data_IF_176140282357
#
_entry.id   IF_176140282357
#
_cell.length_a   1.000
_cell.length_b   1.000
_cell.length_c   1.000
_cell.angle_alpha   90.00
_cell.angle_beta   90.00
_cell.angle_gamma   90.00
#
_symmetry.space_group_name_H-M   'P 1'
#
loop_
_entity.id
_entity.type
_entity.pdbx_description
1 polymer ?
#
# COMPACT_ATOMS: atom_id res chain seq x y z
N UNK A 1 15.08 10.23 -6.60
CA UNK A 1 14.83 8.65 -6.29
C UNK A 1 13.58 8.02 -5.96
N UNK A 2 13.25 7.07 -7.15
CA UNK A 2 11.71 6.45 -6.18
C UNK A 2 11.28 5.17 -6.29
N UNK A 3 12.19 4.80 -5.58
CA UNK A 3 12.17 3.18 -5.13
C UNK A 3 12.13 2.51 -3.91
N UNK A 4 11.48 4.09 -2.95
CA UNK A 4 11.07 3.34 -1.40
C UNK A 4 9.57 2.78 -1.27
N UNK A 5 9.36 1.79 -1.28
CA UNK A 5 7.99 1.39 -0.63
C UNK A 5 7.20 2.51 0.27
N UNK A 6 6.38 2.99 -0.44
CA UNK A 6 5.13 3.53 0.42
C UNK A 6 4.43 2.84 1.59
N UNK A 7 3.62 1.62 0.70
CA UNK A 7 2.51 0.88 1.74
C UNK A 7 3.15 -0.29 1.22
N UNK A 8 2.13 -1.32 2.04
CA UNK A 8 1.65 -2.38 1.82
C UNK A 8 0.61 -3.00 1.76
N UNK A 9 -0.57 -3.86 1.42
CA UNK A 9 -1.67 -4.29 0.98
C UNK A 9 -1.97 -5.26 0.33
N UNK A 10 -2.91 -5.94 0.65
CA UNK A 10 -3.22 -7.16 0.03
C UNK A 10 -3.97 -6.55 -2.33
N UNK A 11 -4.01 -7.46 -2.60
CA UNK A 11 -4.69 -7.15 -4.12
C UNK A 11 -6.06 -7.82 -3.84
N UNK A 12 -7.14 -6.70 -4.44
CA UNK A 12 -8.55 -7.35 -4.13
C UNK A 12 -8.87 -7.69 -6.04
N UNK A 13 -8.22 -7.12 -7.16
CA UNK A 13 -8.06 -8.06 -8.17
C UNK A 13 -6.81 -8.17 -8.62
N UNK A 14 -6.90 -8.88 -9.59
CA UNK A 14 -5.46 -9.91 -10.16
C UNK A 14 -4.97 -7.94 -11.22
N UNK A 15 -3.40 -8.49 -11.56
CA UNK A 15 -2.83 -7.54 -12.44
C UNK A 15 -3.18 -7.07 -13.63
N UNK A 16 -4.14 -7.82 -14.40
CA UNK A 16 -4.74 -7.36 -15.77
C UNK A 16 -5.95 -6.98 -15.51
N UNK A 17 -6.97 -7.19 -14.74
CA UNK A 17 -8.21 -6.31 -14.02
C UNK A 17 -7.53 -5.05 -13.71
N UNK A 18 -6.67 -4.71 -12.57
CA UNK A 18 -5.99 -3.48 -12.71
C UNK A 18 -5.93 -2.68 -13.30
N UNK A 19 -5.31 -2.79 -14.63
CA UNK A 19 -4.99 -2.33 -16.02
C UNK A 19 -6.56 -1.82 -16.97
N UNK A 20 -7.46 -2.91 -16.77
CA UNK A 20 -8.37 -2.75 -17.32
C UNK A 20 -10.02 -1.57 -16.82
N UNK A 21 -9.82 -1.80 -15.43
CA UNK A 21 -10.59 -1.20 -15.10
C UNK A 21 -9.76 0.39 -14.68
N UNK A 22 -11.03 1.41 -15.32
CA UNK A 22 -10.84 2.66 -14.75
C UNK A 22 -11.40 2.85 -13.53
N UNK A 23 -11.96 2.61 -12.54
CA UNK A 23 -12.07 2.69 -11.24
C UNK A 23 -12.27 2.05 -10.43
N UNK A 24 -12.77 1.77 -9.13
CA UNK A 24 -12.70 0.67 -8.66
C UNK A 24 -11.63 0.43 -7.60
N UNK A 25 -11.35 -0.41 -6.25
CA UNK A 25 -10.49 -0.59 -5.13
C UNK A 25 -9.64 -1.83 -5.52
N UNK A 26 -8.59 -1.29 -6.37
CA UNK A 26 -8.21 -2.40 -6.56
C UNK A 26 -6.49 -3.16 -5.70
N UNK A 27 -6.25 -2.50 -4.53
CA UNK A 27 -5.74 -2.95 -3.08
C UNK A 27 -5.98 -2.32 -1.96
N UNK A 28 -6.51 -3.35 -1.20
CA UNK A 28 -6.68 -3.44 0.36
C UNK A 28 -5.36 -2.83 0.85
N UNK A 29 -5.15 -1.77 1.57
CA UNK A 29 -4.43 -0.78 2.58
C UNK A 29 -4.36 -1.99 4.01
N UNK A 30 -2.65 -2.26 3.85
CA UNK A 30 -2.16 -2.74 5.29
C UNK A 30 -1.54 -2.43 6.60
N UNK A 31 -0.65 -1.55 5.44
CA UNK A 31 0.02 -0.41 6.15
C UNK A 31 1.03 0.44 5.50
N UNK A 32 0.75 1.72 5.77
CA UNK A 32 1.62 2.82 4.81
C UNK A 32 2.83 3.21 5.77
N UNK A 33 2.95 4.39 5.42
CA UNK A 33 4.34 5.02 5.76
C UNK A 33 3.25 6.63 6.89
N UNK A 34 3.98 6.31 7.88
CA UNK A 34 2.81 7.53 8.80
C UNK A 34 1.82 6.84 9.66
N UNK A 35 1.22 5.48 9.20
CA UNK A 35 0.33 5.44 10.47
C UNK A 35 0.70 4.80 11.10
N UNK A 36 -0.16 4.18 12.19
CA UNK A 36 0.38 4.18 13.97
C UNK A 36 1.23 2.88 13.63
N UNK A 37 1.21 1.41 13.06
CA UNK A 37 2.69 0.97 13.81
C UNK A 37 3.31 1.69 13.22
N UNK A 38 3.52 2.18 11.91
CA UNK A 38 5.17 3.09 11.06
C UNK A 38 5.66 3.63 12.39
N UNK A 39 4.83 4.56 12.96
CA UNK A 39 4.86 5.33 14.11
C UNK A 39 5.86 4.89 15.72
N UNK A 40 5.02 3.23 16.06
CA UNK A 40 5.47 2.81 16.79
C UNK A 40 6.58 2.25 16.86
N UNK A 41 6.98 2.09 15.36
CA UNK A 41 8.82 0.94 15.17
C UNK A 41 9.60 2.28 14.99
N UNK A 42 8.90 3.98 14.68
CA UNK A 42 9.88 4.59 13.77
C UNK A 42 10.38 5.66 15.22
N UNK A 43 9.51 5.32 16.77
CA UNK A 43 9.50 6.00 17.87
C UNK A 43 10.38 5.33 18.99
N UNK A 44 11.35 4.28 18.10
CA UNK A 44 11.39 2.67 19.09
C UNK A 44 13.22 3.07 18.94
N UNK A 45 13.80 3.90 17.67
CA UNK A 45 15.18 4.38 17.26
C UNK A 45 15.79 5.76 17.73
#
# INVERSE_FOLDING_TARGET
>A
KHSTPLASGIALLDGSEMIKSSSGKAVKNLHHVGDTLWKFFSKSL
#
